data_IF_233145370088
#
_entry.id   IF_233145370088
#
_cell.length_a   1.000
_cell.length_b   1.000
_cell.length_c   1.000
_cell.angle_alpha   90.00
_cell.angle_beta   90.00
_cell.angle_gamma   90.00
#
_symmetry.space_group_name_H-M   'P 1'
#
loop_
_entity.id
_entity.type
_entity.pdbx_description
1 polymer ?
#
# COMPACT_ATOMS: atom_id res chain seq x y z
N UNK A 1 -7.87 29.73 6.11
CA UNK A 1 -7.96 28.30 5.80
C UNK A 1 -6.54 28.59 7.69
N UNK A 2 -5.40 29.21 7.40
CA UNK A 2 -4.29 29.03 8.01
C UNK A 2 -5.07 29.07 9.78
N UNK A 3 -5.90 29.79 9.88
CA UNK A 3 -6.90 30.44 11.35
C UNK A 3 -7.62 29.30 11.48
N UNK A 4 -7.76 28.20 10.99
CA UNK A 4 -9.02 27.27 11.40
C UNK A 4 -7.87 25.87 12.23
N UNK A 5 -6.74 25.87 11.56
CA UNK A 5 -6.16 24.96 12.25
C UNK A 5 -5.50 25.40 13.12
N UNK A 6 -5.07 26.82 13.63
CA UNK A 6 -4.53 27.60 14.33
C UNK A 6 -5.45 27.48 15.90
N UNK A 7 -6.89 27.18 15.46
CA UNK A 7 -7.56 27.47 16.48
C UNK A 7 -8.01 25.77 16.69
N UNK A 8 -8.09 25.10 16.25
CA UNK A 8 -8.08 23.65 16.12
C UNK A 8 -7.26 22.76 16.94
N UNK A 9 -5.57 23.36 17.05
CA UNK A 9 -4.64 23.16 18.16
C UNK A 9 -4.91 23.60 19.39
N UNK A 10 -5.62 24.62 19.73
CA UNK A 10 -6.32 25.17 20.83
C UNK A 10 -6.80 24.51 21.30
N UNK A 11 -8.12 24.36 21.04
CA UNK A 11 -9.07 23.57 21.64
C UNK A 11 -8.74 21.96 22.30
N UNK A 12 -8.76 21.50 23.20
CA UNK A 12 -8.13 20.25 23.62
C UNK A 12 -9.24 18.77 23.11
N UNK A 13 -10.73 19.46 22.93
CA UNK A 13 -11.79 18.71 21.94
C UNK A 13 -11.33 17.98 20.70
N UNK A 14 -11.03 19.37 20.36
CA UNK A 14 -10.18 19.36 18.76
C UNK A 14 -9.43 18.15 18.34
N UNK A 15 -8.23 18.14 19.32
CA UNK A 15 -7.49 17.56 19.65
C UNK A 15 -7.43 16.25 19.25
N UNK A 16 -8.04 15.71 20.16
CA UNK A 16 -8.93 14.47 20.29
C UNK A 16 -9.60 14.06 19.10
N UNK A 17 -10.29 15.25 18.45
CA UNK A 17 -10.97 14.40 17.31
C UNK A 17 -9.93 14.07 16.56
N UNK A 18 -8.90 15.11 16.21
CA UNK A 18 -7.46 15.11 14.39
C UNK A 18 -7.29 13.84 15.03
N UNK A 19 -6.48 13.48 16.33
CA UNK A 19 -5.71 12.68 16.56
C UNK A 19 -6.19 10.86 16.14
N UNK A 20 -7.64 10.15 16.13
CA UNK A 20 -7.65 9.39 16.07
C UNK A 20 -8.41 9.32 14.22
N UNK A 21 -8.07 10.42 13.64
CA UNK A 21 -8.17 10.76 12.27
C UNK A 21 -6.62 10.98 11.62
N UNK A 22 -5.85 10.84 12.17
CA UNK A 22 -4.44 10.66 11.84
C UNK A 22 -3.76 9.18 11.86
N UNK A 23 -4.30 8.59 12.98
CA UNK A 23 -3.94 7.29 13.54
C UNK A 23 -4.44 6.58 12.48
N UNK A 24 -5.90 6.45 12.23
CA UNK A 24 -6.48 5.75 10.93
C UNK A 24 -5.67 5.99 9.89
N UNK A 25 -5.88 7.20 9.13
CA UNK A 25 -4.93 7.86 8.08
C UNK A 25 -3.67 7.02 7.81
N UNK A 26 -2.79 6.97 9.18
CA UNK A 26 -1.25 6.34 9.03
C UNK A 26 -1.20 4.63 8.81
N UNK A 27 -3.29 3.61 9.45
CA UNK A 27 -2.78 2.67 9.46
C UNK A 27 -3.14 2.20 7.70
N UNK A 28 -4.40 3.31 7.30
CA UNK A 28 -4.34 3.22 6.19
C UNK A 28 -3.69 3.02 4.88
N UNK A 29 -2.72 4.10 5.08
CA UNK A 29 -0.89 4.63 4.79
C UNK A 29 -0.68 3.31 4.78
N UNK A 30 -0.01 2.35 6.05
CA UNK A 30 0.78 1.62 5.54
C UNK A 30 0.39 0.19 5.06
N UNK A 31 -1.60 0.45 5.00
CA UNK A 31 -2.26 -0.71 4.58
C UNK A 31 -1.53 -0.72 2.78
N UNK A 32 -1.89 0.44 2.28
CA UNK A 32 -1.62 1.12 0.65
C UNK A 32 -0.21 0.75 0.24
N UNK A 33 1.22 0.66 1.03
CA UNK A 33 2.03 0.74 1.42
C UNK A 33 2.70 -1.31 1.01
N UNK A 34 1.43 -2.06 2.42
CA UNK A 34 1.78 -2.91 2.10
C UNK A 34 1.37 -4.19 0.79
N UNK A 35 0.32 -3.64 0.35
CA UNK A 35 -0.26 -4.23 -0.84
C UNK A 35 0.47 -3.65 -1.98
N UNK A 36 1.24 -2.03 -2.59
CA UNK A 36 2.18 -2.26 -3.09
C UNK A 36 3.55 -3.03 -3.43
N UNK A 37 3.80 -3.49 -2.09
CA UNK A 37 4.93 -4.22 -1.69
C UNK A 37 4.20 -5.43 -2.64
N UNK A 38 3.19 -6.67 -2.07
CA UNK A 38 2.55 -7.77 -2.33
C UNK A 38 2.71 -7.96 -3.96
N UNK A 39 2.29 -6.72 -4.43
CA UNK A 39 2.06 -6.69 -5.64
C UNK A 39 3.09 -6.67 -6.74
N UNK A 40 4.03 -5.95 -6.27
CA UNK A 40 5.92 -6.38 -6.71
C UNK A 40 6.45 -8.20 -6.57
N UNK A 41 5.77 -8.50 -5.98
CA UNK A 41 6.48 -9.57 -5.47
C UNK A 41 5.58 -10.91 -6.29
N UNK A 42 4.08 -10.60 -6.40
CA UNK A 42 3.81 -11.31 -7.12
C UNK A 42 4.30 -11.22 -8.66
N UNK A 43 3.95 -9.94 -9.22
CA UNK A 43 4.59 -9.59 -10.55
C UNK A 43 5.87 -10.46 -10.93
N UNK A 44 6.76 -10.00 -9.82
CA UNK A 44 7.61 -10.82 -10.09
C UNK A 44 7.80 -12.35 -10.38
N UNK A 45 6.87 -13.05 -9.44
CA UNK A 45 6.77 -14.28 -9.30
C UNK A 45 6.38 -14.62 -11.17
N UNK A 46 5.35 -13.96 -11.21
CA UNK A 46 4.75 -14.21 -11.98
C UNK A 46 5.48 -14.39 -13.56
N UNK A 47 6.09 -13.08 -13.52
CA UNK A 47 7.41 -13.17 -14.92
C UNK A 47 8.43 -14.45 -14.77
N UNK A 48 8.63 -14.76 -13.94
CA UNK A 48 9.61 -16.01 -13.81
C UNK A 48 8.84 -17.23 -14.09
N UNK A 49 7.54 -17.61 -13.23
CA UNK A 49 6.71 -18.69 -14.20
C UNK A 49 6.69 -18.53 -15.71
N UNK A 50 6.28 -17.44 -16.23
CA UNK A 50 5.81 -17.01 -17.70
C UNK A 50 7.57 -17.42 -18.01
N UNK A 51 8.60 -16.74 -17.98
CA UNK A 51 9.84 -17.64 -18.45
C UNK A 51 10.10 -18.80 -18.28
N UNK A 52 10.43 -19.40 -16.93
CA UNK A 52 10.35 -20.89 -17.23
C UNK A 52 9.21 -21.64 -18.03
N UNK A 53 8.35 -21.21 -18.09
CA UNK A 53 7.35 -22.35 -18.94
C UNK A 53 7.55 -21.41 -20.66
N UNK A 54 8.10 -20.46 -21.15
CA UNK A 54 7.91 -20.25 -22.47
C UNK A 54 9.80 -20.51 -22.90
N UNK A 55 10.40 -20.94 -21.57
CA UNK A 55 11.80 -21.80 -22.10
C UNK A 55 11.83 -23.05 -21.76
N UNK A 56 10.79 -23.34 -21.85
CA UNK A 56 10.32 -24.73 -21.80
C UNK A 56 10.28 -25.59 -23.37
N UNK A 57 11.36 -26.26 -24.19
CA UNK A 57 11.05 -26.67 -25.35
C UNK A 57 10.51 -28.01 -25.15
N UNK A 58 8.86 -27.94 -25.48
CA UNK A 58 7.73 -29.42 -25.48
C UNK A 58 9.25 -30.38 -26.41
N UNK A 59 10.22 -30.86 -26.17
CA UNK A 59 10.90 -31.58 -27.17
C UNK A 59 10.42 -33.19 -26.95
N UNK A 60 9.07 -33.13 -27.51
CA UNK A 60 8.03 -35.14 -26.99
C UNK A 60 6.87 -35.11 -27.75
N UNK A 61 7.20 -34.02 -29.28
CA UNK A 61 6.10 -34.21 -30.05
C UNK A 61 6.76 -34.65 -31.40
N UNK A 62 7.60 -35.67 -31.17
CA UNK A 62 7.67 -36.95 -32.24
C UNK A 62 7.84 -37.96 -31.22
#
# INVERSE_FOLDING_TARGET
>A
MIKFFKNFKKDEDGAVTVDWVVLTAAVVGLGVAGVATVSDGVDALATKIETGVTGQDVNGAE
#
